data_IF_947197737351
#
_entry.id   IF_947197737351
#
_cell.length_a   1.000
_cell.length_b   1.000
_cell.length_c   1.000
_cell.angle_alpha   90.00
_cell.angle_beta   90.00
_cell.angle_gamma   90.00
#
_symmetry.space_group_name_H-M   'P 1'
#
loop_
_entity.id
_entity.type
_entity.pdbx_description
1 polymer ?
#
# COMPACT_ATOMS: atom_id res chain seq x y z
N UNK A 1 7.11 23.17 -51.35
CA UNK A 1 7.83 22.29 -51.72
C UNK A 1 8.74 21.48 -50.85
N UNK A 2 8.36 20.55 -49.72
CA UNK A 2 8.48 19.83 -48.54
C UNK A 2 10.17 19.52 -49.12
N UNK A 3 10.97 19.17 -47.91
CA UNK A 3 12.41 18.92 -48.69
C UNK A 3 12.26 17.55 -47.80
N UNK A 4 13.76 16.99 -48.90
CA UNK A 4 13.50 15.20 -48.75
C UNK A 4 13.59 14.55 -47.45
N UNK A 5 14.02 15.51 -46.42
CA UNK A 5 14.07 14.77 -44.84
C UNK A 5 13.07 15.01 -44.16
N UNK A 6 11.92 15.73 -45.33
CA UNK A 6 10.38 15.30 -44.17
C UNK A 6 9.85 14.12 -45.06
N UNK A 7 10.04 13.74 -46.12
CA UNK A 7 9.55 12.44 -46.54
C UNK A 7 9.93 11.46 -45.72
N UNK A 8 11.30 11.38 -45.32
CA UNK A 8 12.21 10.61 -44.61
C UNK A 8 12.05 10.15 -42.93
N UNK A 9 11.63 11.11 -42.46
CA UNK A 9 11.36 11.09 -40.78
C UNK A 9 10.30 11.51 -40.24
N UNK A 10 8.71 11.20 -41.29
CA UNK A 10 7.21 11.08 -40.49
C UNK A 10 6.82 12.22 -40.63
N UNK A 11 6.31 12.80 -40.77
CA UNK A 11 5.47 14.44 -40.61
C UNK A 11 5.08 14.10 -39.30
N UNK A 12 6.12 14.99 -38.12
CA UNK A 12 5.56 15.10 -36.81
C UNK A 12 4.35 15.89 -36.59
N UNK A 13 3.52 15.11 -36.51
CA UNK A 13 1.47 15.64 -36.31
C UNK A 13 1.88 15.97 -34.94
N UNK A 14 1.74 17.39 -34.64
CA UNK A 14 1.52 18.06 -33.42
C UNK A 14 -0.19 17.82 -33.23
N UNK A 15 -0.79 16.83 -32.04
CA UNK A 15 -1.94 16.84 -31.63
C UNK A 15 -1.88 17.88 -30.53
N UNK A 16 -2.31 19.04 -31.05
CA UNK A 16 -2.46 20.04 -30.31
C UNK A 16 -4.32 20.05 -30.19
N UNK A 17 -5.14 19.48 -29.46
CA UNK A 17 -6.45 20.12 -29.47
C UNK A 17 -6.80 21.27 -28.89
N UNK A 18 -6.79 22.42 -29.45
CA UNK A 18 -7.63 23.41 -29.12
C UNK A 18 -8.57 23.25 -29.69
N UNK A 19 -9.78 23.37 -28.76
CA UNK A 19 -11.49 23.61 -28.50
C UNK A 19 -11.71 24.62 -28.33
N UNK A 20 -11.91 25.98 -29.19
CA UNK A 20 -12.52 26.93 -28.96
C UNK A 20 -14.39 26.67 -29.41
N UNK A 21 -15.02 26.95 -28.99
CA UNK A 21 -16.70 27.60 -28.78
C UNK A 21 -17.63 26.72 -29.94
N UNK A 22 -18.46 26.14 -29.39
CA UNK A 22 -20.15 26.45 -30.02
C UNK A 22 -20.99 26.32 -29.40
N UNK A 23 -21.84 27.70 -28.77
CA UNK A 23 -23.06 27.95 -28.01
C UNK A 23 -24.33 26.97 -28.65
N UNK A 24 -25.10 25.99 -27.72
CA UNK A 24 -26.43 25.93 -27.93
C UNK A 24 -26.75 25.90 -26.33
N UNK A 25 -28.13 26.83 -26.24
CA UNK A 25 -29.16 26.32 -25.32
C UNK A 25 -30.31 25.73 -26.00
N UNK A 26 -30.76 25.11 -25.00
CA UNK A 26 -32.27 24.64 -24.45
C UNK A 26 -32.16 24.19 -23.78
N UNK A 27 -33.67 24.23 -23.18
CA UNK A 27 -33.83 24.51 -21.42
C UNK A 27 -34.50 22.79 -21.08
N UNK A 28 -34.54 22.04 -19.71
CA UNK A 28 -35.02 22.01 -18.80
C UNK A 28 -35.47 21.41 -17.97
N UNK A 29 -35.89 21.31 -16.82
CA UNK A 29 -36.20 20.60 -15.37
C UNK A 29 -35.34 20.33 -14.62
N UNK A 30 -34.79 20.91 -13.38
CA UNK A 30 -34.71 21.06 -11.84
C UNK A 30 -34.82 19.55 -11.26
N UNK A 31 -33.90 19.34 -10.36
CA UNK A 31 -33.92 18.91 -9.07
C UNK A 31 -32.96 19.99 -8.35
N UNK A 32 -33.18 20.87 -7.50
CA UNK A 32 -32.12 21.20 -6.35
C UNK A 32 -32.48 20.03 -5.13
N UNK A 33 -30.81 19.79 -4.45
CA UNK A 33 -30.77 19.45 -3.16
C UNK A 33 -29.61 20.22 -2.93
N UNK A 34 -29.79 21.70 -2.24
CA UNK A 34 -28.74 22.24 -1.74
C UNK A 34 -28.04 21.07 -0.09
N UNK A 35 -26.83 21.03 -0.17
CA UNK A 35 -26.11 20.94 1.27
C UNK A 35 -24.22 21.69 1.00
N UNK A 36 -24.41 22.00 2.04
CA UNK A 36 -23.18 23.18 2.27
C UNK A 36 -21.55 22.64 2.13
N UNK A 37 -21.10 23.55 1.57
CA UNK A 37 -19.54 23.90 1.44
C UNK A 37 -19.14 24.36 3.29
N UNK A 38 -19.09 23.38 3.86
CA UNK A 38 -18.24 23.55 4.99
C UNK A 38 -16.70 23.31 4.83
N UNK A 39 -15.96 24.00 5.07
CA UNK A 39 -14.70 23.98 4.89
C UNK A 39 -14.06 22.82 6.55
N UNK A 40 -13.01 22.10 6.19
CA UNK A 40 -12.35 21.99 7.02
C UNK A 40 -11.15 21.53 7.14
N UNK A 41 -10.00 21.96 7.28
CA UNK A 41 -8.17 21.82 7.09
C UNK A 41 -8.39 20.86 8.16
N UNK A 42 -7.52 19.87 7.56
CA UNK A 42 -7.15 18.58 8.34
C UNK A 42 -5.72 18.45 8.10
N UNK A 43 -5.10 18.87 9.37
CA UNK A 43 -3.96 18.40 9.85
C UNK A 43 -3.68 17.22 9.52
N UNK A 44 -2.64 16.77 8.80
CA UNK A 44 -2.13 15.49 7.86
C UNK A 44 -1.70 14.78 9.28
N UNK A 45 -2.14 14.44 10.32
CA UNK A 45 -1.38 13.59 11.35
C UNK A 45 -1.45 11.90 10.69
N UNK A 46 -0.77 11.66 10.72
CA UNK A 46 -0.14 9.97 10.11
C UNK A 46 -0.66 9.03 11.44
N UNK A 47 -1.91 9.06 11.00
CA UNK A 47 -2.50 7.81 12.39
C UNK A 47 -2.33 6.55 11.50
N UNK A 48 -1.26 5.64 12.16
CA UNK A 48 -1.36 4.05 11.64
C UNK A 48 -2.59 3.25 11.95
N UNK A 49 -3.27 3.71 10.70
CA UNK A 49 -4.22 2.54 10.31
C UNK A 49 -4.70 2.54 9.11
N UNK A 50 -4.61 1.02 9.01
CA UNK A 50 -5.43 0.37 8.02
C UNK A 50 -5.34 0.99 6.75
N UNK A 51 -4.17 0.34 5.97
CA UNK A 51 -3.71 -0.02 4.49
C UNK A 51 -5.14 -1.10 3.99
N UNK A 52 -5.90 -2.15 4.63
CA UNK A 52 -6.88 -3.05 4.34
C UNK A 52 -7.45 -2.70 3.93
N UNK A 53 -8.66 -1.05 3.80
CA UNK A 53 -10.09 -0.70 3.54
C UNK A 53 -9.16 -0.10 1.65
N UNK A 54 -9.29 -0.50 0.67
CA UNK A 54 -9.07 -0.85 -0.40
C UNK A 54 -9.76 0.62 -0.87
N UNK A 55 -9.04 2.08 -0.80
CA UNK A 55 -9.70 3.09 -0.71
C UNK A 55 -10.25 3.63 -2.24
N UNK A 56 -11.12 2.52 -2.91
CA UNK A 56 -11.30 2.47 -4.79
C UNK A 56 -10.34 2.77 -5.65
N UNK A 57 -9.41 3.35 -5.38
CA UNK A 57 -8.26 4.16 -6.26
C UNK A 57 -7.35 3.08 -6.12
N UNK A 58 -6.93 2.83 -7.12
CA UNK A 58 -5.54 1.63 -7.40
C UNK A 58 -4.29 2.89 -7.84
N UNK A 59 -4.18 3.44 -6.42
CA UNK A 59 -3.04 3.84 -6.53
C UNK A 59 -1.42 2.90 -6.12
N UNK A 60 -1.16 2.24 -5.56
CA UNK A 60 -0.44 1.03 -5.37
C UNK A 60 0.62 -0.03 -6.42
N UNK A 61 -0.29 0.27 -7.44
CA UNK A 61 0.43 -0.37 -8.55
C UNK A 61 0.35 0.05 -10.12
N UNK A 62 1.05 0.08 -10.58
CA UNK A 62 1.21 0.83 -12.19
C UNK A 62 1.62 2.12 -12.27
N UNK A 63 1.32 2.86 -13.53
CA UNK A 63 1.89 3.96 -13.37
C UNK A 63 1.57 5.06 -12.41
N UNK A 64 0.17 4.87 -11.54
CA UNK A 64 -0.22 5.62 -10.53
C UNK A 64 0.68 5.49 -9.50
N UNK A 65 1.11 3.93 -8.99
CA UNK A 65 1.73 3.72 -7.72
C UNK A 65 3.19 4.41 -8.14
N UNK A 66 4.01 4.66 -9.00
CA UNK A 66 5.20 5.09 -9.52
C UNK A 66 4.66 6.22 -8.93
N UNK A 67 4.07 7.36 -9.31
CA UNK A 67 3.71 8.42 -9.21
C UNK A 67 3.50 9.05 -7.91
N UNK A 68 3.24 8.18 -7.10
CA UNK A 68 2.59 8.29 -5.51
C UNK A 68 4.12 7.67 -5.30
N UNK A 69 4.53 6.79 -4.89
CA UNK A 69 6.09 6.60 -4.57
C UNK A 69 6.75 7.38 -4.55
N UNK A 70 6.65 8.36 -5.91
CA UNK A 70 7.98 9.78 -6.13
C UNK A 70 7.42 10.75 -5.16
N UNK A 71 5.86 11.30 -5.45
CA UNK A 71 5.42 12.34 -4.37
C UNK A 71 6.11 12.11 -2.98
N UNK A 72 6.08 10.46 -2.44
CA UNK A 72 6.30 10.13 -0.55
C UNK A 72 7.49 10.65 -0.74
N UNK A 73 8.21 10.04 -1.67
CA UNK A 73 9.74 10.66 -1.81
C UNK A 73 9.87 11.76 -1.83
N UNK A 74 9.47 12.15 -2.68
CA UNK A 74 10.22 13.98 -2.11
C UNK A 74 9.86 14.81 -1.05
N UNK A 75 8.59 14.74 -0.51
CA UNK A 75 7.87 15.07 0.68
C UNK A 75 9.06 14.78 1.56
N UNK A 76 9.65 13.32 1.77
CA UNK A 76 10.54 12.50 2.86
C UNK A 76 12.10 13.07 2.79
N UNK A 77 12.17 13.42 1.45
CA UNK A 77 13.51 14.60 1.12
C UNK A 77 13.38 15.62 1.82
N UNK A 78 12.32 16.67 1.53
CA UNK A 78 12.38 17.72 1.97
C UNK A 78 11.93 17.60 3.40
N UNK A 79 11.67 16.76 3.96
CA UNK A 79 11.49 16.62 5.60
C UNK A 79 12.42 16.22 6.00
N UNK A 80 13.50 16.06 5.41
CA UNK A 80 15.00 15.36 5.86
C UNK A 80 15.98 16.50 6.24
N UNK A 81 15.77 17.05 4.78
CA UNK A 81 16.71 18.68 4.57
C UNK A 81 16.07 19.91 5.44
N UNK A 82 14.89 19.81 5.68
CA UNK A 82 14.40 20.64 6.87
C UNK A 82 14.78 20.16 8.21
N UNK A 83 15.03 18.99 8.90
CA UNK A 83 15.71 18.69 10.25
C UNK A 83 16.83 18.86 10.21
N UNK A 84 17.78 18.22 9.05
CA UNK A 84 19.28 18.91 9.08
C UNK A 84 19.43 20.57 9.03
N UNK A 85 18.45 21.18 8.33
CA UNK A 85 18.92 22.38 8.40
C UNK A 85 18.49 22.97 9.99
N UNK A 86 16.96 22.76 10.69
CA UNK A 86 16.87 22.84 12.02
C UNK A 86 17.83 22.14 12.97
N UNK A 87 18.78 21.12 12.95
CA UNK A 87 19.64 20.72 13.25
C UNK A 87 20.90 21.67 13.27
N UNK A 88 21.05 21.71 12.46
CA UNK A 88 22.65 22.38 11.94
C UNK A 88 22.47 23.80 12.88
N UNK A 89 21.07 24.59 12.68
CA UNK A 89 20.58 25.83 13.28
C UNK A 89 20.90 25.62 14.66
N UNK A 90 20.48 25.11 15.21
CA UNK A 90 20.32 24.79 16.67
C UNK A 90 22.08 23.96 17.62
N UNK A 91 22.80 23.46 16.21
CA UNK A 91 24.18 23.53 17.27
C UNK A 91 25.19 24.42 16.33
N UNK A 92 24.68 25.33 15.46
CA UNK A 92 25.03 26.99 15.54
C UNK A 92 25.01 27.55 16.46
N UNK A 93 23.58 27.55 17.28
CA UNK A 93 23.38 28.72 18.43
C UNK A 93 24.01 27.89 19.53
N UNK A 94 23.91 26.73 20.07
CA UNK A 94 24.84 25.84 21.05
C UNK A 94 26.49 26.60 21.08
N UNK A 95 26.83 26.65 19.75
CA UNK A 95 28.40 26.53 19.30
C UNK A 95 28.78 28.18 19.60
N UNK A 96 27.93 28.92 18.42
CA UNK A 96 28.03 30.32 19.02
C UNK A 96 27.48 31.24 20.67
N UNK A 97 27.03 30.17 21.12
CA UNK A 97 26.88 31.09 22.76
C UNK A 97 29.32 31.08 23.50
N UNK A 98 29.71 30.63 22.73
CA UNK A 98 31.21 31.38 22.70
C UNK A 98 32.12 32.21 21.56
N UNK A 99 31.10 32.44 20.39
CA UNK A 99 32.37 33.70 19.42
C UNK A 99 30.97 34.53 18.38
N UNK A 100 31.03 35.60 19.44
CA UNK A 100 30.58 36.73 18.61
C UNK A 100 31.32 36.86 17.31
N UNK A 101 30.97 36.96 16.22
CA UNK A 101 31.77 37.34 15.17
C UNK A 101 30.79 37.46 13.76
N UNK A 102 30.54 38.50 13.49
CA UNK A 102 29.50 38.93 12.22
C UNK A 102 29.52 38.19 10.90
N UNK A 103 28.63 37.67 10.04
CA UNK A 103 28.40 37.53 8.95
C UNK A 103 29.24 37.06 7.96
N UNK A 104 29.12 35.85 7.55
CA UNK A 104 30.07 34.98 6.58
C UNK A 104 28.87 33.94 6.22
N UNK A 105 28.40 33.08 7.24
CA UNK A 105 28.19 31.89 7.17
C UNK A 105 26.73 31.68 6.26
N UNK A 106 26.13 32.48 5.80
CA UNK A 106 24.59 32.50 5.32
C UNK A 106 25.15 32.42 3.50
N UNK A 107 26.46 32.78 3.65
CA UNK A 107 26.56 32.78 1.93
C UNK A 107 27.24 31.23 1.33
N UNK A 108 27.85 30.51 2.36
CA UNK A 108 28.30 29.24 1.94
C UNK A 108 27.89 28.36 2.05
N UNK A 109 26.48 28.29 2.67
CA UNK A 109 25.10 27.35 2.72
C UNK A 109 24.27 27.38 1.37
N UNK A 110 24.39 28.39 0.55
CA UNK A 110 23.30 28.84 -1.12
C UNK A 110 23.65 28.18 -1.65
N UNK A 111 25.81 27.99 -1.51
CA UNK A 111 26.41 27.24 -2.88
C UNK A 111 25.84 26.23 -3.00
N UNK A 112 26.09 25.73 -1.62
CA UNK A 112 26.18 23.80 -1.21
C UNK A 112 24.79 23.53 -1.61
N UNK A 113 23.90 24.36 -1.63
CA UNK A 113 22.46 23.70 -2.23
C UNK A 113 22.41 23.66 -3.49
N UNK A 114 22.81 24.07 -4.74
CA UNK A 114 22.91 24.54 -5.98
C UNK A 114 23.19 23.26 -6.58
N UNK A 115 24.12 21.99 -5.91
CA UNK A 115 24.48 20.94 -6.84
C UNK A 115 23.87 19.76 -7.00
N UNK A 116 22.23 20.08 -6.87
CA UNK A 116 21.86 18.79 -6.38
C UNK A 116 21.05 18.21 -8.06
N UNK A 117 21.72 18.28 -8.93
CA UNK A 117 21.56 17.02 -9.98
C UNK A 117 22.51 15.52 -9.96
N UNK A 118 22.34 14.98 -8.45
CA UNK A 118 23.05 13.99 -8.69
C UNK A 118 22.76 12.70 -8.91
N UNK A 119 23.27 11.87 -9.54
CA UNK A 119 23.07 10.80 -10.40
C UNK A 119 21.60 9.71 -9.50
N UNK A 120 20.54 10.44 -9.73
CA UNK A 120 19.72 9.19 -8.72
C UNK A 120 19.59 7.44 -8.74
N UNK A 121 20.08 7.32 -9.87
CA UNK A 121 20.51 5.32 -10.16
C UNK A 121 21.40 5.22 -8.81
N UNK A 122 22.54 5.59 -8.34
CA UNK A 122 23.11 5.54 -7.25
C UNK A 122 23.03 5.88 -5.67
N UNK A 123 22.11 6.87 -5.26
CA UNK A 123 21.67 7.29 -4.43
C UNK A 123 21.19 6.55 -3.70
N UNK A 124 22.49 6.64 -2.30
CA UNK A 124 21.98 5.84 -0.86
C UNK A 124 20.64 6.15 0.16
N UNK A 125 20.05 7.59 -0.56
CA UNK A 125 18.91 7.45 0.11
C UNK A 125 17.83 6.88 -0.80
N UNK A 126 17.76 6.47 -1.95
CA UNK A 126 16.86 5.75 -2.86
C UNK A 126 16.71 4.21 -2.18
N UNK A 127 17.95 4.21 -2.11
CA UNK A 127 18.02 2.04 -1.47
C UNK A 127 17.52 1.98 -0.27
N UNK A 128 17.41 3.66 0.43
CA UNK A 128 16.92 3.48 1.84
C UNK A 128 15.59 3.40 2.12
N UNK A 129 15.05 4.11 0.88
CA UNK A 129 13.58 4.77 0.81
C UNK A 129 13.09 2.92 0.21
N UNK A 130 13.53 2.56 -1.01
CA UNK A 130 12.84 1.09 -1.21
C UNK A 130 13.27 0.13 0.16
N UNK A 131 14.30 0.47 0.96
CA UNK A 131 14.55 -0.66 2.07
C UNK A 131 13.11 -0.68 3.13
N UNK A 132 12.69 0.78 3.24
CA UNK A 132 11.31 1.69 4.13
C UNK A 132 10.41 0.87 3.92
N UNK A 133 9.98 0.77 2.42
CA UNK A 133 9.20 0.39 1.74
C UNK A 133 8.49 -1.08 1.71
N UNK A 134 9.55 -1.59 1.49
CA UNK A 134 9.71 -2.94 1.41
C UNK A 134 9.62 -2.98 3.17
N UNK A 135 10.06 -2.82 4.30
CA UNK A 135 9.85 -3.13 5.66
C UNK A 135 8.66 -3.14 6.04
N UNK A 136 8.07 -1.93 5.70
CA UNK A 136 6.80 -1.14 5.76
C UNK A 136 5.21 -2.33 5.24
N UNK A 137 6.00 -3.13 4.10
CA UNK A 137 5.33 -3.87 3.63
C UNK A 137 5.14 -5.57 4.68
N UNK A 138 6.21 -5.65 5.00
CA UNK A 138 6.75 -6.84 5.95
C UNK A 138 6.23 -6.61 7.28
N UNK A 139 5.95 -5.75 7.89
CA UNK A 139 5.71 -5.16 9.23
C UNK A 139 4.03 -5.20 9.24
N UNK A 140 3.27 -5.19 7.79
CA UNK A 140 2.26 -4.63 7.90
C UNK A 140 1.44 -6.77 7.85
N UNK A 141 2.35 -7.55 7.34
CA UNK A 141 2.61 -9.08 6.89
C UNK A 141 2.72 -9.58 8.41
N UNK A 142 3.43 -9.48 9.02
CA UNK A 142 4.12 -9.78 10.53
C UNK A 142 3.15 -9.94 11.56
N UNK A 143 2.12 -8.20 11.06
CA UNK A 143 0.97 -8.19 12.60
C UNK A 143 -0.31 -8.74 12.32
N UNK A 144 -0.31 -9.96 11.63
CA UNK A 144 -1.33 -11.00 11.39
C UNK A 144 -1.18 -11.73 12.48
N UNK A 145 -2.14 -12.39 12.70
CA UNK A 145 -2.49 -13.20 13.99
C UNK A 145 -1.63 -14.28 13.74
N UNK A 146 -1.25 -14.91 14.40
CA UNK A 146 -0.57 -16.57 14.06
C UNK A 146 -1.03 -17.45 15.18
N UNK A 147 -1.40 -18.58 14.29
CA UNK A 147 -1.66 -19.98 14.74
C UNK A 147 -1.01 -20.67 14.35
N UNK A 148 -1.40 -22.01 15.13
CA UNK A 148 0.03 -23.03 15.25
C UNK A 148 -0.63 -24.38 15.33
N UNK A 149 -2.15 -24.78 15.33
CA UNK A 149 -2.74 -26.23 15.62
C UNK A 149 -3.53 -26.09 14.73
N UNK A 150 -4.06 -27.30 14.38
CA UNK A 150 -5.35 -27.37 13.28
C UNK A 150 -6.49 -27.71 14.42
N UNK A 151 -7.70 -27.04 14.20
CA UNK A 151 -8.71 -26.96 15.02
C UNK A 151 -9.72 -27.56 15.08
N UNK A 152 -10.31 -29.12 15.77
CA UNK A 152 -11.35 -29.66 15.92
C UNK A 152 -12.84 -29.00 15.63
N UNK A 153 -13.53 -28.65 14.90
CA UNK A 153 -14.88 -28.10 15.07
C UNK A 153 -15.69 -29.02 14.48
N UNK A 154 -16.72 -28.78 15.97
CA UNK A 154 -17.88 -30.07 16.31
C UNK A 154 -19.31 -29.47 15.49
N UNK A 155 -19.46 -28.40 14.91
CA UNK A 155 -20.18 -27.78 14.58
C UNK A 155 -20.27 -26.57 13.23
N UNK A 156 -21.10 -26.65 12.33
CA UNK A 156 -20.96 -25.23 11.47
C UNK A 156 -21.28 -23.99 11.84
N UNK A 157 -21.75 -23.94 13.28
CA UNK A 157 -21.37 -22.50 13.66
C UNK A 157 -20.34 -21.81 14.02
N UNK A 158 -19.76 -22.74 14.62
CA UNK A 158 -18.00 -22.84 15.13
C UNK A 158 -17.78 -22.53 13.86
N UNK A 159 -17.61 -22.95 12.71
CA UNK A 159 -17.03 -22.76 11.45
C UNK A 159 -17.29 -21.26 10.70
N UNK A 160 -18.77 -21.03 10.79
CA UNK A 160 -19.09 -19.69 10.51
C UNK A 160 -18.14 -18.49 11.21
N UNK A 161 -18.07 -18.63 12.67
CA UNK A 161 -17.28 -17.84 13.73
C UNK A 161 -16.11 -17.65 13.40
N UNK A 162 -15.52 -19.04 13.51
CA UNK A 162 -14.08 -19.04 12.49
C UNK A 162 -13.78 -18.32 11.21
N UNK A 163 -14.71 -18.10 10.33
CA UNK A 163 -14.42 -17.53 9.07
C UNK A 163 -14.88 -15.78 9.40
N UNK A 164 -15.89 -15.82 10.26
CA UNK A 164 -16.50 -14.33 10.67
C UNK A 164 -15.16 -13.52 11.43
N UNK A 165 -14.72 -14.10 12.10
CA UNK A 165 -13.50 -13.62 13.55
C UNK A 165 -12.83 -12.64 12.39
N UNK A 166 -11.65 -13.42 11.33
CA UNK A 166 -10.78 -12.50 10.77
C UNK A 166 -10.64 -12.39 9.52
N UNK A 167 -11.01 -11.26 8.55
CA UNK A 167 -11.03 -11.39 6.99
C UNK A 167 -9.68 -11.28 5.90
N UNK A 168 -8.63 -10.91 7.08
CA UNK A 168 -7.43 -11.03 6.80
C UNK A 168 -6.71 -12.60 6.62
N UNK A 169 -7.03 -13.68 7.19
CA UNK A 169 -6.62 -14.87 7.72
C UNK A 169 -7.21 -15.40 6.21
N UNK A 170 -6.26 -16.46 6.06
CA UNK A 170 -6.81 -17.72 5.00
C UNK A 170 -6.93 -18.81 5.86
N UNK A 171 -8.51 -18.93 5.72
CA UNK A 171 -9.00 -20.50 6.94
C UNK A 171 -8.88 -21.61 5.70
N UNK A 172 -8.15 -22.27 6.25
CA UNK A 172 -8.12 -24.32 5.40
C UNK A 172 -9.15 -24.70 5.69
N UNK A 173 -10.12 -25.27 5.37
CA UNK A 173 -10.93 -26.44 6.66
C UNK A 173 -10.98 -27.54 5.45
N UNK A 174 -10.30 -28.60 6.24
CA UNK A 174 -10.43 -30.06 6.09
C UNK A 174 -11.84 -30.89 6.29
N UNK A 175 -12.83 -31.05 5.52
CA UNK A 175 -13.94 -31.99 5.87
C UNK A 175 -13.82 -33.59 5.97
N UNK A 176 -13.88 -34.09 6.75
CA UNK A 176 -13.53 -35.39 6.62
C UNK A 176 -14.87 -36.60 7.27
N UNK A 177 -14.25 -37.50 6.76
CA UNK A 177 -14.94 -38.71 7.02
C UNK A 177 -14.30 -40.01 8.00
N UNK A 178 -14.98 -40.69 8.81
CA UNK A 178 -14.18 -41.44 9.39
C UNK A 178 -13.96 -42.72 8.58
N UNK A 179 -14.74 -43.43 7.98
CA UNK A 179 -14.88 -44.41 7.26
C UNK A 179 -13.54 -44.36 6.11
N UNK A 180 -12.91 -43.16 5.67
CA UNK A 180 -11.59 -43.24 4.73
C UNK A 180 -10.62 -43.08 5.58
N UNK A 181 -9.50 -44.00 4.79
CA UNK A 181 -8.03 -43.86 5.57
C UNK A 181 -7.50 -42.50 4.51
N UNK A 182 -7.87 -42.23 3.42
CA UNK A 182 -7.24 -41.10 3.06
C UNK A 182 -7.23 -40.25 4.03
N UNK A 183 -8.72 -40.16 4.73
CA UNK A 183 -8.89 -38.15 5.13
C UNK A 183 -8.22 -38.10 6.67
N UNK A 184 -7.27 -39.61 6.75
CA UNK A 184 -6.51 -40.06 8.16
C UNK A 184 -5.33 -39.72 7.94
N UNK A 185 -4.59 -39.66 6.74
CA UNK A 185 -3.59 -39.16 6.22
C UNK A 185 -3.30 -38.12 5.90
N UNK A 186 -4.42 -37.26 5.48
CA UNK A 186 -4.08 -36.35 5.03
C UNK A 186 -4.51 -35.45 6.56
N UNK A 187 -5.38 -35.58 7.25
CA UNK A 187 -5.23 -35.39 8.60
C UNK A 187 -3.57 -34.95 9.66
N UNK A 188 -2.91 -35.76 9.78
CA UNK A 188 -1.96 -35.81 9.94
C UNK A 188 -0.34 -34.77 9.00
N UNK A 189 -0.97 -34.71 7.28
CA UNK A 189 -0.31 -33.97 6.92
C UNK A 189 -0.59 -32.16 7.33
N UNK A 190 -2.13 -31.61 7.32
CA UNK A 190 -2.53 -30.50 7.85
C UNK A 190 -1.85 -30.14 9.43
N UNK A 191 -1.86 -30.74 10.28
CA UNK A 191 -1.56 -30.95 11.47
C UNK A 191 0.10 -30.67 11.45
N UNK A 192 1.05 -31.26 10.29
CA UNK A 192 2.44 -30.59 10.45
C UNK A 192 2.46 -29.02 9.41
N UNK A 193 1.57 -29.26 8.52
CA UNK A 193 1.58 -27.76 7.79
C UNK A 193 1.79 -26.38 8.76
N UNK A 194 0.26 -26.87 9.80
CA UNK A 194 -0.26 -25.85 10.68
C UNK A 194 0.54 -25.52 11.45
N UNK A 195 2.16 -26.58 11.42
CA UNK A 195 2.67 -25.83 12.56
C UNK A 195 3.53 -24.84 11.94
N UNK A 196 3.76 -25.35 10.09
CA UNK A 196 4.89 -24.75 9.17
C UNK A 196 4.25 -23.21 9.43
N UNK A 197 3.16 -23.07 8.89
CA UNK A 197 2.07 -21.98 8.53
C UNK A 197 1.90 -20.98 9.75
N UNK A 198 2.31 -20.50 10.06
CA UNK A 198 1.69 -19.88 11.39
C UNK A 198 0.44 -19.12 10.76
N UNK A 199 0.20 -18.34 9.85
CA UNK A 199 -0.35 -16.97 9.23
C UNK A 199 -1.43 -17.81 9.03
N UNK A 200 -1.63 -18.73 8.89
CA UNK A 200 -3.40 -19.70 8.18
C UNK A 200 -3.79 -20.69 9.11
N UNK A 201 -4.51 -20.42 9.02
CA UNK A 201 -6.14 -21.12 10.62
C UNK A 201 -6.34 -22.45 9.64
N UNK A 202 -6.08 -23.54 10.60
CA UNK A 202 -6.58 -24.77 9.74
C UNK A 202 -7.11 -24.81 10.57
N UNK A 203 -8.94 -26.28 9.93
CA UNK A 203 -9.79 -26.31 10.65
C UNK A 203 -10.11 -27.47 10.25
N UNK A 204 -10.63 -28.67 10.94
CA UNK A 204 -11.07 -30.28 10.60
C UNK A 204 -12.12 -30.32 10.87
N UNK A 205 -13.53 -30.58 10.24
CA UNK A 205 -14.75 -30.81 10.61
C UNK A 205 -15.45 -31.91 9.55
N UNK A 206 -16.09 -33.20 10.51
CA UNK A 206 -16.94 -33.99 10.19
C UNK A 206 -18.21 -33.54 8.79
N UNK A 207 -18.18 -34.45 7.83
CA UNK A 207 -19.70 -33.84 6.88
C UNK A 207 -20.48 -33.43 7.40
N UNK A 208 -20.93 -34.49 8.38
CA UNK A 208 -22.13 -34.73 8.91
C UNK A 208 -22.16 -33.07 9.82
N UNK A 209 -21.47 -32.70 10.79
CA UNK A 209 -21.36 -31.60 11.67
C UNK A 209 -21.39 -30.77 10.88
N UNK A 210 -20.47 -30.28 9.49
CA UNK A 210 -20.43 -29.53 8.53
C UNK A 210 -22.36 -28.99 7.81
N UNK A 211 -23.35 -29.99 8.14
CA UNK A 211 -24.48 -29.45 7.44
C UNK A 211 -24.63 -30.32 6.01
N UNK A 212 -23.55 -30.42 5.67
CA UNK A 212 -23.52 -31.88 4.16
C UNK A 212 -24.47 -32.67 4.33
N UNK A 213 -25.13 -32.51 2.87
CA UNK A 213 -25.67 -34.30 3.09
C UNK A 213 -25.05 -35.52 2.91
N UNK A 214 -25.45 -36.34 3.72
CA UNK A 214 -25.22 -37.85 3.95
C UNK A 214 -24.64 -38.45 2.63
N UNK A 215 -24.71 -38.15 1.28
CA UNK A 215 -24.31 -38.35 -0.02
C UNK A 215 -22.60 -37.23 -0.06
N UNK A 216 -22.58 -36.68 0.44
CA UNK A 216 -20.98 -36.44 0.32
C UNK A 216 -20.36 -36.81 0.42
N UNK A 217 -20.00 -37.87 -1.01
CA UNK A 217 -19.28 -38.92 -1.61
C UNK A 217 -17.82 -38.09 -2.30
N UNK A 218 -16.88 -37.87 -2.06
CA UNK A 218 -15.65 -37.75 -2.94
C UNK A 218 -15.92 -38.64 -3.95
N UNK A 219 -16.26 -38.43 -5.28
CA UNK A 219 -16.05 -38.96 -6.59
C UNK A 219 -14.57 -39.08 -6.87
N UNK A 220 -13.61 -40.06 -6.47
CA UNK A 220 -12.04 -40.14 -6.26
C UNK A 220 -11.87 -41.33 -7.57
#
# INVERSE_FOLDING_TARGET
MATLEDRILGEKVENYCSSSEDEREEEDSGSESKLAIAGNGRSVETTEEDFRKWGGTASNTGPKGVIQDWREFKQIQKMEDEQKRAEALEDMKKRSFAAKCQNDADKELDELCSGLDVDLRGDPFLREYMEKQMNKMMKQLSARPRFGEALTLSDGQELLTVIEEHNDVTVIVHVFEENMEACTTMKRCIQCLAKERPFTKFCQIKAEAAGLSRRFYFII
#
